data_IF_949829823691
#
_entry.id   IF_949829823691
#
_cell.length_a   1.000
_cell.length_b   1.000
_cell.length_c   1.000
_cell.angle_alpha   90.00
_cell.angle_beta   90.00
_cell.angle_gamma   90.00
#
_symmetry.space_group_name_H-M   'P 1'
#
loop_
_entity.id
_entity.type
_entity.pdbx_description
1 polymer ?
#
# COMPACT_ATOMS: atom_id res chain seq x y z
N UNK A 1 -5.77 -9.27 17.10
CA UNK A 1 -5.72 -8.29 16.57
C UNK A 1 -5.80 -7.02 17.78
N UNK A 2 -4.56 -6.83 18.08
CA UNK A 2 -4.34 -5.58 18.97
C UNK A 2 -3.73 -4.69 19.16
N UNK A 3 -3.59 -3.59 18.33
CA UNK A 3 -2.27 -3.05 18.21
C UNK A 3 -3.34 -0.93 17.48
N UNK A 4 -4.70 -1.01 17.45
CA UNK A 4 -5.01 0.45 16.77
C UNK A 4 -5.17 1.11 17.94
N UNK A 5 -5.45 1.13 19.58
CA UNK A 5 -6.19 1.71 20.45
C UNK A 5 -5.16 2.91 20.69
N UNK A 6 -3.92 3.07 20.46
CA UNK A 6 -3.71 4.49 20.44
C UNK A 6 -3.22 5.20 19.88
N UNK A 7 -2.66 5.34 18.36
CA UNK A 7 -2.79 6.49 17.47
C UNK A 7 -4.08 7.08 17.39
N UNK A 8 -5.35 6.27 17.48
CA UNK A 8 -6.34 7.38 17.33
C UNK A 8 -6.74 8.10 18.49
N UNK A 9 -6.56 7.89 20.03
CA UNK A 9 -6.46 9.05 20.89
C UNK A 9 -6.43 10.46 20.97
N UNK A 10 -4.77 10.57 20.29
CA UNK A 10 -4.76 12.42 19.98
C UNK A 10 -5.52 12.56 18.35
N UNK A 11 -5.63 11.59 17.88
CA UNK A 11 -6.30 12.04 16.82
C UNK A 11 -7.70 12.72 17.08
N UNK A 12 -8.15 12.14 18.10
CA UNK A 12 -9.73 12.21 18.53
C UNK A 12 -10.06 13.00 19.35
N UNK A 13 -8.67 13.34 20.09
CA UNK A 13 -8.68 14.85 20.89
C UNK A 13 -8.87 16.09 20.20
N UNK A 14 -7.74 16.26 19.24
CA UNK A 14 -7.59 16.99 18.33
C UNK A 14 -8.71 17.38 17.19
N UNK A 15 -9.39 16.74 16.78
CA UNK A 15 -10.54 16.46 16.24
C UNK A 15 -11.78 17.20 17.39
N UNK A 16 -12.29 16.79 18.03
CA UNK A 16 -12.84 17.38 19.39
C UNK A 16 -12.51 18.34 19.58
N UNK A 17 -11.28 18.92 19.79
CA UNK A 17 -11.06 20.31 19.70
C UNK A 17 -11.44 21.03 18.54
N UNK A 18 -11.19 20.53 17.80
CA UNK A 18 -11.46 21.65 16.47
C UNK A 18 -12.93 21.61 15.66
N UNK A 19 -13.98 20.37 16.31
CA UNK A 19 -15.15 20.32 16.33
C UNK A 19 -15.96 21.49 17.38
N UNK A 20 -15.66 21.45 18.83
CA UNK A 20 -15.83 22.46 19.52
C UNK A 20 -15.79 23.74 19.03
N UNK A 21 -14.15 24.27 18.79
CA UNK A 21 -13.88 25.62 18.20
C UNK A 21 -14.53 25.82 16.82
N UNK A 22 -15.22 25.21 16.06
CA UNK A 22 -15.84 25.18 15.16
C UNK A 22 -17.31 25.81 15.18
N UNK A 23 -18.14 25.39 16.40
CA UNK A 23 -19.26 25.87 16.96
C UNK A 23 -19.34 27.17 17.57
N UNK A 24 -18.04 26.74 18.24
CA UNK A 24 -18.08 28.59 18.87
C UNK A 24 -17.78 29.27 18.22
N UNK A 25 -16.80 29.36 17.05
CA UNK A 25 -16.73 30.71 16.19
C UNK A 25 -17.76 30.83 15.33
N UNK A 26 -18.71 29.24 14.90
CA UNK A 26 -19.77 29.97 14.25
C UNK A 26 -21.25 30.45 15.20
N UNK A 27 -21.06 30.27 16.19
CA UNK A 27 -22.04 30.87 17.16
C UNK A 27 -21.63 32.76 17.55
N UNK A 28 -20.57 32.43 18.23
CA UNK A 28 -19.96 33.65 19.10
C UNK A 28 -19.02 34.08 18.35
N UNK A 29 -17.91 33.87 17.34
CA UNK A 29 -16.78 33.92 17.53
C UNK A 29 -16.82 35.27 15.56
N UNK A 30 -15.69 35.79 15.46
CA UNK A 30 -15.66 36.45 13.89
C UNK A 30 -15.14 35.50 13.24
N UNK A 31 -15.97 35.80 11.61
CA UNK A 31 -15.77 35.12 10.53
C UNK A 31 -14.72 34.90 10.41
N UNK A 32 -13.64 35.59 10.41
CA UNK A 32 -12.24 35.03 10.21
C UNK A 32 -11.16 34.52 11.31
N UNK A 33 -10.76 33.54 11.88
CA UNK A 33 -8.94 33.60 12.72
C UNK A 33 -8.39 32.48 11.87
N UNK A 34 -7.18 33.78 11.47
CA UNK A 34 -6.56 32.54 10.50
C UNK A 34 -5.16 32.00 11.37
N UNK A 35 -5.15 33.19 12.89
CA UNK A 35 -4.35 32.48 13.48
C UNK A 35 -4.69 31.61 14.27
N UNK A 36 -5.94 31.32 14.74
CA UNK A 36 -6.15 30.14 15.28
C UNK A 36 -6.06 28.86 14.16
N UNK A 37 -6.76 28.87 13.11
CA UNK A 37 -6.89 27.51 12.24
C UNK A 37 -5.33 27.97 11.92
N UNK A 38 -4.46 28.13 11.89
CA UNK A 38 -2.87 28.04 11.69
C UNK A 38 -2.02 26.93 12.69
N UNK A 39 -2.90 27.62 13.82
CA UNK A 39 -2.16 27.31 15.33
C UNK A 39 -2.87 25.88 15.53
N UNK A 40 -4.23 25.32 15.03
CA UNK A 40 -5.32 24.09 15.19
C UNK A 40 -4.35 22.92 13.90
N UNK A 41 -4.30 24.24 12.94
CA UNK A 41 -3.82 23.33 11.63
C UNK A 41 -2.34 22.50 11.87
N UNK A 42 -1.42 23.00 13.06
CA UNK A 42 -0.17 22.75 13.01
C UNK A 42 -0.83 20.84 14.31
N UNK A 43 -1.65 21.22 14.59
CA UNK A 43 -2.40 20.36 15.69
C UNK A 43 -2.71 18.96 14.87
N UNK A 44 -3.15 19.33 13.85
CA UNK A 44 -4.17 17.86 12.62
C UNK A 44 -3.10 16.70 12.20
N UNK A 45 -1.57 16.84 12.69
CA UNK A 45 -1.19 15.70 11.90
C UNK A 45 -1.63 14.36 12.53
N UNK A 46 -1.56 13.98 13.67
CA UNK A 46 -2.44 12.57 14.20
C UNK A 46 -3.36 12.54 13.36
N UNK A 47 -4.52 13.11 12.70
CA UNK A 47 -5.75 13.52 12.64
C UNK A 47 -5.59 13.12 11.05
N UNK A 48 -4.99 13.62 10.38
CA UNK A 48 -4.09 13.35 8.81
C UNK A 48 -3.28 11.88 9.06
N UNK A 49 -2.89 11.76 9.84
CA UNK A 49 -1.91 10.13 10.21
C UNK A 49 -2.90 9.19 9.90
N UNK A 50 -3.98 9.23 10.30
CA UNK A 50 -5.37 8.34 11.11
C UNK A 50 -5.90 7.82 9.57
N UNK A 51 -5.56 8.35 8.69
CA UNK A 51 -5.51 7.58 7.34
C UNK A 51 -4.63 6.66 6.88
N UNK A 52 -5.13 5.84 5.76
CA UNK A 52 -4.19 4.42 5.25
C UNK A 52 -3.31 4.99 4.25
N UNK A 53 -4.17 5.74 3.40
CA UNK A 53 -3.55 5.63 2.23
C UNK A 53 -2.14 7.10 1.97
N UNK A 54 -0.95 7.43 1.69
CA UNK A 54 0.07 8.26 1.36
C UNK A 54 -0.72 9.06 0.87
N UNK A 55 -1.11 8.79 -0.62
CA UNK A 55 -1.42 9.83 -1.32
C UNK A 55 -2.89 10.98 -0.62
N UNK A 56 -2.95 10.59 -0.08
CA UNK A 56 -4.48 11.09 0.47
C UNK A 56 -4.02 11.98 1.52
N UNK A 57 -3.36 11.32 2.61
CA UNK A 57 -2.82 12.13 3.42
C UNK A 57 -1.63 13.43 2.83
N UNK A 58 -0.82 12.89 2.20
CA UNK A 58 -0.09 14.35 1.18
C UNK A 58 -1.44 15.16 0.67
N UNK A 59 -2.17 14.68 0.04
CA UNK A 59 -2.98 16.07 -0.65
C UNK A 59 -4.12 16.70 0.81
N UNK A 60 -4.05 15.92 1.49
CA UNK A 60 -4.92 16.70 2.64
C UNK A 60 -3.90 17.95 3.75
N UNK A 61 -2.77 17.44 3.89
CA UNK A 61 -1.48 18.05 4.08
C UNK A 61 -1.72 19.69 3.16
N UNK A 62 -1.62 19.53 1.79
CA UNK A 62 -1.43 20.38 0.66
C UNK A 62 -2.82 21.06 1.21
N UNK A 63 -4.06 20.48 1.02
CA UNK A 63 -4.97 21.19 1.08
C UNK A 63 -5.18 22.20 2.44
N UNK A 64 -5.05 21.43 3.56
CA UNK A 64 -4.98 22.19 4.80
C UNK A 64 -4.15 23.64 4.79
N UNK A 65 -2.75 23.78 4.47
CA UNK A 65 -1.84 25.17 4.36
C UNK A 65 -3.06 26.15 3.46
N UNK A 66 -3.57 25.86 2.50
CA UNK A 66 -4.64 26.66 1.62
C UNK A 66 -5.28 27.09 2.67
N UNK A 67 -6.54 26.07 3.23
CA UNK A 67 -8.06 26.24 4.28
C UNK A 67 -7.73 27.38 5.19
N UNK A 68 -6.52 26.73 6.11
CA UNK A 68 -6.03 27.75 7.19
C UNK A 68 -5.81 29.45 7.31
N UNK A 69 -5.27 29.74 5.73
CA UNK A 69 -4.96 30.92 5.32
C UNK A 69 -6.78 31.87 5.38
N UNK A 70 -7.67 30.74 5.33
CA UNK A 70 -8.88 31.32 5.26
C UNK A 70 -9.52 31.69 6.05
N UNK A 71 -9.21 31.25 7.99
CA UNK A 71 -9.91 31.24 8.91
C UNK A 71 -11.21 30.83 9.59
N UNK A 72 -11.84 29.89 8.19
CA UNK A 72 -12.68 29.48 8.80
C UNK A 72 -12.67 27.91 9.67
N UNK A 73 -12.79 27.91 10.98
CA UNK A 73 -12.43 26.48 11.69
C UNK A 73 -13.29 25.53 10.87
N UNK A 74 -14.76 25.62 10.55
CA UNK A 74 -15.48 24.99 10.14
C UNK A 74 -14.95 24.27 8.60
N UNK A 75 -14.80 24.91 7.44
CA UNK A 75 -13.88 24.85 6.04
C UNK A 75 -12.75 24.09 6.91
N UNK A 76 -11.88 24.08 7.79
CA UNK A 76 -10.97 22.97 8.36
C UNK A 76 -11.33 21.95 8.50
N UNK A 77 -12.08 21.80 9.45
CA UNK A 77 -13.70 20.80 9.69
C UNK A 77 -13.57 19.69 8.57
N UNK A 78 -14.08 20.28 7.65
CA UNK A 78 -14.65 19.68 6.69
C UNK A 78 -13.89 19.18 5.79
N UNK A 79 -12.82 19.43 6.04
CA UNK A 79 -11.78 19.13 4.82
C UNK A 79 -11.13 17.73 5.53
N UNK A 80 -10.55 17.84 6.78
CA UNK A 80 -10.06 16.94 7.42
C UNK A 80 -10.99 15.55 8.11
N UNK A 81 -12.30 15.83 8.32
CA UNK A 81 -13.29 14.88 8.90
C UNK A 81 -15.01 14.86 7.89
N UNK A 82 -14.24 14.65 6.55
CA UNK A 82 -15.31 14.43 5.42
C UNK A 82 -15.45 12.68 5.89
N UNK A 83 -17.11 12.41 5.88
CA UNK A 83 -17.49 11.17 6.43
C UNK A 83 -16.93 9.65 4.69
N UNK A 84 -16.97 10.72 3.74
CA UNK A 84 -17.21 10.01 2.03
C UNK A 84 -15.65 9.75 1.85
N UNK A 85 -14.34 10.68 2.51
CA UNK A 85 -13.40 10.15 2.08
C UNK A 85 -12.80 9.00 2.81
N UNK A 86 -13.28 9.23 4.12
CA UNK A 86 -12.72 8.23 5.30
C UNK A 86 -13.21 6.82 5.17
N UNK A 87 -14.43 6.55 4.32
CA UNK A 87 -15.11 5.34 3.83
C UNK A 87 -14.02 5.38 2.49
N UNK A 88 -13.54 5.66 1.67
CA UNK A 88 -13.39 5.63 0.49
C UNK A 88 -11.70 5.02 1.10
N UNK A 89 -11.23 5.84 1.69
CA UNK A 89 -9.61 5.25 2.08
C UNK A 89 -9.90 3.76 3.18
N UNK A 90 -11.09 3.43 3.62
CA UNK A 90 -11.13 2.49 4.65
C UNK A 90 -11.56 0.84 3.18
N UNK A 91 -12.56 1.47 2.25
CA UNK A 91 -12.88 0.87 1.34
C UNK A 91 -11.53 -0.19 0.38
N UNK A 92 -10.55 1.31 -0.11
CA UNK A 92 -9.44 0.90 -1.19
C UNK A 92 -8.27 0.24 0.04
N UNK A 93 -8.68 0.64 1.26
CA UNK A 93 -7.06 0.12 2.13
C UNK A 93 -7.32 -1.47 2.13
N UNK A 94 -9.44 -1.83 2.45
CA UNK A 94 -9.51 -3.33 2.08
C UNK A 94 -9.20 -3.99 1.05
N UNK A 95 -9.31 -3.36 -0.14
CA UNK A 95 -9.24 -3.69 -1.45
C UNK A 95 -7.78 -3.87 -1.86
N UNK A 96 -6.61 -2.99 -1.27
CA UNK A 96 -5.64 -3.18 -1.51
C UNK A 96 -4.68 -4.53 -1.26
N UNK A 97 -5.73 -4.56 0.54
CA UNK A 97 -4.98 -5.82 1.15
C UNK A 97 -5.79 -7.18 0.03
N UNK A 98 -7.00 -7.20 -0.16
CA UNK A 98 -7.50 -8.56 -0.56
C UNK A 98 -6.47 -8.59 -2.27
N UNK A 99 -5.80 -7.71 -2.93
CA UNK A 99 -5.54 -7.47 -3.88
C UNK A 99 -3.83 -8.22 -3.60
N UNK A 100 -3.44 -7.85 -2.72
CA UNK A 100 -2.15 -7.81 -2.21
C UNK A 100 -1.82 -9.71 -1.69
N UNK A 101 -3.40 -10.52 -0.63
CA UNK A 101 -3.19 -11.52 -0.88
C UNK A 101 -3.53 -12.48 -2.19
N UNK A 102 -4.35 -11.70 -2.68
CA UNK A 102 -4.30 -13.06 -4.30
C UNK A 102 -2.82 -13.04 -4.82
N UNK A 103 -2.20 -11.80 -5.09
CA UNK A 103 -0.82 -12.12 -5.97
C UNK A 103 0.11 -12.50 -5.01
N UNK A 104 -0.11 -12.90 -3.88
CA UNK A 104 0.87 -13.54 -2.96
C UNK A 104 0.94 -14.90 -3.07
N UNK A 105 -1.02 -15.56 -3.09
CA UNK A 105 -1.16 -16.71 -3.58
C UNK A 105 -0.68 -17.32 -4.84
N UNK A 106 -0.86 -16.60 -5.80
CA UNK A 106 -0.16 -16.57 -7.30
C UNK A 106 1.06 -17.02 -7.09
N UNK A 107 1.95 -16.18 -6.62
CA UNK A 107 3.58 -16.11 -6.26
C UNK A 107 3.58 -17.31 -5.74
N UNK A 108 3.08 -17.64 -4.46
CA UNK A 108 3.08 -18.91 -4.24
C UNK A 108 2.77 -19.84 -4.89
N UNK A 109 1.62 -20.41 -5.92
CA UNK A 109 1.42 -21.36 -6.73
C UNK A 109 2.77 -21.40 -8.13
N UNK A 110 2.79 -20.08 -8.83
CA UNK A 110 4.04 -20.04 -9.51
C UNK A 110 5.57 -21.13 -9.49
N UNK A 111 5.78 -20.47 -7.72
CA UNK A 111 7.04 -21.16 -7.42
C UNK A 111 6.84 -22.59 -7.58
N UNK A 112 5.93 -23.15 -7.11
CA UNK A 112 5.28 -24.82 -6.99
C UNK A 112 5.71 -25.37 -7.98
N UNK A 113 5.04 -24.69 -8.75
CA UNK A 113 4.65 -25.06 -10.72
C UNK A 113 6.38 -25.13 -11.21
N UNK A 114 7.15 -24.01 -10.48
CA UNK A 114 8.59 -23.70 -11.24
C UNK A 114 9.21 -24.99 -10.81
N UNK A 115 9.00 -25.73 -9.87
CA UNK A 115 9.62 -26.73 -9.14
C UNK A 115 9.72 -27.64 -9.36
N UNK A 116 8.43 -28.24 -9.72
CA UNK A 116 8.08 -29.12 -10.12
C UNK A 116 8.67 -29.37 -11.77
N UNK A 117 8.13 -28.36 -12.63
CA UNK A 117 9.21 -27.83 -13.70
C UNK A 117 10.44 -28.51 -13.73
N UNK A 118 10.93 -28.09 -13.14
CA UNK A 118 12.65 -27.90 -12.54
C UNK A 118 13.32 -29.46 -12.49
N UNK A 119 12.54 -30.17 -11.90
CA UNK A 119 12.76 -31.58 -11.27
C UNK A 119 12.30 -32.54 -12.41
N UNK A 120 11.30 -32.27 -13.53
CA UNK A 120 10.98 -32.87 -14.75
C UNK A 120 12.31 -32.28 -15.53
N UNK A 121 12.45 -31.05 -15.66
CA UNK A 121 13.62 -31.05 -16.63
C UNK A 121 15.26 -32.22 -16.41
N UNK A 122 15.24 -31.90 -15.23
CA UNK A 122 16.57 -32.53 -14.69
C UNK A 122 16.47 -33.79 -14.77
N UNK A 123 15.36 -34.70 -14.75
CA UNK A 123 14.83 -36.06 -14.86
C UNK A 123 15.03 -36.31 -16.43
N UNK A 124 15.12 -35.55 -17.42
CA UNK A 124 14.90 -35.81 -19.01
C UNK A 124 15.84 -35.15 -19.54
N UNK A 125 16.84 -34.33 -19.18
CA UNK A 125 18.44 -33.93 -19.11
C UNK A 125 18.98 -35.35 -19.13
N UNK A 126 19.04 -36.38 -18.63
CA UNK A 126 19.76 -37.45 -18.32
C UNK A 126 19.62 -38.53 -19.24
N UNK A 127 18.31 -38.39 -19.97
CA UNK A 127 17.73 -39.62 -20.78
C UNK A 127 18.22 -39.03 -21.97
N UNK A 128 18.64 -38.10 -22.21
CA UNK A 128 18.96 -37.21 -23.87
C UNK A 128 20.49 -37.57 -23.92
N UNK A 129 20.98 -37.31 -22.84
CA UNK A 129 22.93 -37.37 -22.70
C UNK A 129 23.13 -39.11 -22.70
N UNK A 130 22.76 -40.17 -22.53
CA UNK A 130 22.96 -41.26 -22.72
C UNK A 130 22.68 -41.72 -24.31
N UNK A 131 21.69 -40.74 -25.00
CA UNK A 131 21.25 -41.27 -26.29
C UNK A 131 23.03 -40.95 -27.10
N UNK A 132 23.23 -39.34 -27.09
CA UNK A 132 24.32 -39.03 -28.21
C UNK A 132 25.40 -39.65 -28.21
N UNK A 133 25.78 -40.02 -26.20
CA UNK A 133 27.07 -40.80 -26.16
C UNK A 133 27.65 -42.14 -27.08
N UNK A 134 26.05 -42.57 -27.21
CA UNK A 134 25.75 -44.03 -28.36
C UNK A 134 26.59 -43.92 -29.39
N UNK A 135 25.80 -42.62 -30.20
CA UNK A 135 25.72 -42.62 -31.56
C UNK A 135 27.33 -42.03 -31.91
N UNK A 136 28.58 -41.30 -30.93
CA UNK A 136 29.54 -41.20 -31.43
C UNK A 136 30.44 -42.65 -30.80
N UNK A 137 30.18 -43.13 -30.27
CA UNK A 137 30.88 -44.68 -29.72
C UNK A 137 30.76 -45.42 -31.40
N UNK A 138 29.59 -45.36 -31.68
CA UNK A 138 29.86 -46.13 -32.83
C UNK A 138 30.20 -45.43 -34.08
N UNK A 139 29.77 -44.45 -34.54
CA UNK A 139 30.79 -43.58 -35.43
C UNK A 139 32.04 -43.89 -35.67
N UNK A 140 32.97 -43.60 -34.14
CA UNK A 140 34.12 -44.24 -34.04
C UNK A 140 34.72 -45.46 -34.38
N UNK A 141 33.89 -46.37 -33.90
CA UNK A 141 34.19 -48.18 -33.96
C UNK A 141 34.04 -47.92 -35.88
N UNK A 142 33.49 -47.75 -36.59
CA UNK A 142 33.00 -47.60 -37.71
C UNK A 142 34.39 -47.16 -38.75
N UNK A 143 34.53 -46.10 -38.29
CA UNK A 143 36.06 -45.19 -38.84
C UNK A 143 36.88 -45.73 -38.70
N UNK A 144 37.16 -46.48 -37.39
CA UNK A 144 38.33 -47.02 -37.60
C UNK A 144 38.81 -48.79 -38.08
N UNK A 145 37.15 -48.89 -38.25
CA UNK A 145 37.34 -50.48 -39.59
C UNK A 145 37.61 -49.86 -40.75
N UNK A 146 36.71 -48.94 -41.38
CA UNK A 146 37.62 -49.32 -42.72
C UNK A 146 38.57 -48.37 -42.70
N UNK A 147 39.65 -47.52 -41.80
CA UNK A 147 41.18 -47.11 -42.25
C UNK A 147 41.82 -48.58 -41.64
N UNK A 148 41.70 -49.55 -41.09
CA UNK A 148 42.15 -50.45 -40.53
C UNK A 148 42.79 -51.79 -42.14
#
# INVERSE_FOLDING_TARGET
MKGLGNRDLPALVVLSLLRIYSIIQWRLGPKKLPNLCSWIGRLLGPVIDSYHGIPLRKKLHSQLQGTVVKGSLIEVLNLVDDPNHRREDETGFRNDLIEYASMNAEIAELALTSDGQSRESLKTANRISAGVSLFIAILIITMMIIVA
#
